data_IF_354995378909
#
_entry.id   IF_354995378909
#
_cell.length_a   1.000
_cell.length_b   1.000
_cell.length_c   1.000
_cell.angle_alpha   90.00
_cell.angle_beta   90.00
_cell.angle_gamma   90.00
#
_symmetry.space_group_name_H-M   'P 1'
#
loop_
_entity.id
_entity.type
_entity.pdbx_description
1 polymer ?
#
# COMPACT_ATOMS: atom_id res chain seq x y z
N UNK A 1 -8.09 0.30 -17.21
CA UNK A 1 -7.36 0.75 -15.72
C UNK A 1 -8.74 1.31 -15.13
N UNK A 2 -9.17 0.36 -14.10
CA UNK A 2 -10.22 1.09 -13.41
C UNK A 2 -9.71 2.42 -12.24
N UNK A 3 -10.58 3.56 -12.76
CA UNK A 3 -10.35 4.94 -12.28
C UNK A 3 -10.43 4.83 -10.31
N UNK A 4 -9.65 4.36 -9.60
CA UNK A 4 -9.77 4.17 -8.23
C UNK A 4 -9.61 5.85 -8.24
N UNK A 5 -10.65 6.50 -6.62
CA UNK A 5 -10.06 7.54 -5.92
C UNK A 5 -8.74 8.36 -6.01
N UNK A 6 -8.28 9.25 -5.51
CA UNK A 6 -6.47 9.10 -5.16
C UNK A 6 -6.38 8.94 -4.20
N UNK A 7 -6.98 8.63 -3.26
CA UNK A 7 -6.95 7.85 -1.76
C UNK A 7 -6.72 6.37 -2.05
N UNK A 8 -7.53 5.96 -2.68
CA UNK A 8 -7.34 4.34 -2.96
C UNK A 8 -6.10 3.62 -3.72
N UNK A 9 -6.20 4.80 -4.95
CA UNK A 9 -4.92 4.46 -5.76
C UNK A 9 -3.78 4.54 -4.96
N UNK A 10 -3.10 5.70 -4.02
CA UNK A 10 -2.33 5.90 -3.68
C UNK A 10 -1.98 4.77 -2.25
N UNK A 11 -3.26 4.52 -1.43
CA UNK A 11 -2.99 3.47 -0.40
C UNK A 11 -2.62 1.96 -1.42
N UNK A 12 -2.74 1.82 -2.42
CA UNK A 12 -2.40 0.64 -3.18
C UNK A 12 -0.75 0.47 -3.37
N UNK A 13 -0.42 1.84 -4.01
CA UNK A 13 0.89 2.59 -4.15
C UNK A 13 1.71 2.19 -2.74
N UNK A 14 1.59 2.99 -1.77
CA UNK A 14 2.19 3.13 -0.85
C UNK A 14 2.57 1.77 -0.12
N UNK A 15 1.58 0.76 -0.16
CA UNK A 15 1.06 -0.82 0.29
C UNK A 15 2.46 -1.51 -0.41
N UNK A 16 2.52 -1.23 -1.67
CA UNK A 16 3.51 -2.25 -2.55
C UNK A 16 4.95 -1.65 -2.32
N UNK A 17 4.96 -0.23 -1.78
CA UNK A 17 6.15 -0.16 -1.55
C UNK A 17 6.77 -0.20 -0.11
N UNK A 18 5.66 -0.49 0.99
CA UNK A 18 6.30 -0.71 1.63
C UNK A 18 6.75 -2.27 2.08
N UNK A 19 5.62 -3.38 0.86
CA UNK A 19 5.93 -4.58 1.09
C UNK A 19 7.30 -4.76 0.94
N UNK A 20 7.87 -4.58 -0.20
CA UNK A 20 9.05 -4.46 -0.83
C UNK A 20 10.57 -4.12 0.07
N UNK A 21 10.30 -2.88 1.15
CA UNK A 21 10.90 -2.34 1.83
C UNK A 21 11.07 -3.59 2.83
N UNK A 22 9.84 -4.10 3.27
CA UNK A 22 9.80 -5.31 4.40
C UNK A 22 10.28 -6.46 3.71
N UNK A 23 10.29 -6.94 2.35
CA UNK A 23 11.13 -8.13 2.08
C UNK A 23 12.63 -7.40 1.96
N UNK A 24 12.90 -6.12 1.78
CA UNK A 24 14.53 -6.21 1.84
C UNK A 24 14.91 -6.38 3.15
N UNK A 25 13.77 -5.80 4.29
CA UNK A 25 14.71 -5.72 5.44
C UNK A 25 14.65 -7.34 5.87
N UNK A 26 13.49 -7.98 5.60
CA UNK A 26 13.84 -9.82 6.37
C UNK A 26 14.37 -10.61 5.47
N UNK A 27 15.46 -9.72 4.51
CA UNK A 27 15.77 -11.18 3.37
C UNK A 27 17.15 -10.61 2.94
N UNK A 28 17.46 -9.22 3.06
CA UNK A 28 18.81 -8.66 2.36
C UNK A 28 19.39 -8.35 3.61
N UNK A 29 20.61 -9.02 4.05
CA UNK A 29 21.10 -9.08 5.53
C UNK A 29 22.73 -7.50 5.14
N UNK A 30 22.85 -7.15 3.49
CA UNK A 30 23.62 -6.03 3.26
C UNK A 30 22.42 -4.81 3.52
N UNK A 31 21.04 -4.49 3.45
CA UNK A 31 20.59 -3.50 3.13
C UNK A 31 20.46 -2.63 4.34
N UNK A 32 20.18 -1.44 4.67
CA UNK A 32 20.85 -0.28 6.19
C UNK A 32 19.40 0.66 5.33
N UNK A 33 19.10 0.51 6.10
CA UNK A 33 17.57 2.14 6.20
C UNK A 33 18.23 3.04 7.29
N UNK A 34 18.26 4.29 6.67
CA UNK A 34 18.51 5.35 7.71
C UNK A 34 16.77 5.52 9.25
N UNK A 35 17.06 5.68 10.21
CA UNK A 35 16.22 5.95 11.22
C UNK A 35 15.42 6.89 10.76
N UNK A 36 15.83 8.24 10.06
CA UNK A 36 15.30 9.26 9.47
C UNK A 36 14.00 8.77 8.57
N UNK A 37 14.35 8.20 7.74
CA UNK A 37 13.49 7.60 6.51
C UNK A 37 12.41 6.38 6.84
N UNK A 38 12.75 5.56 7.93
CA UNK A 38 11.56 4.61 7.94
C UNK A 38 10.82 5.53 9.76
N UNK A 39 11.02 6.78 9.92
CA UNK A 39 10.22 7.46 10.74
C UNK A 39 9.36 7.90 9.79
N UNK A 40 9.57 8.66 8.77
CA UNK A 40 9.23 9.20 7.59
C UNK A 40 8.16 8.10 7.13
N UNK A 41 8.65 7.22 6.83
CA UNK A 41 7.87 5.81 6.34
C UNK A 41 6.65 5.56 7.30
N UNK A 42 6.98 5.33 8.37
CA UNK A 42 5.92 5.54 9.37
C UNK A 42 4.61 6.06 9.43
N UNK A 43 5.05 7.68 9.28
CA UNK A 43 4.36 8.68 8.93
C UNK A 43 3.27 8.52 7.94
N UNK A 44 3.73 8.53 6.92
CA UNK A 44 3.43 8.15 5.92
C UNK A 44 2.03 7.08 5.39
N UNK A 45 2.44 5.83 6.29
CA UNK A 45 1.45 4.86 5.84
C UNK A 45 0.84 4.89 7.39
N UNK A 46 0.82 5.88 8.16
CA UNK A 46 -0.33 5.92 9.00
C UNK A 46 -1.10 7.21 8.91
N UNK A 47 -1.14 8.33 8.23
CA UNK A 47 -1.60 9.06 7.01
C UNK A 47 -2.75 8.49 5.88
N UNK A 48 -1.86 7.56 5.19
CA UNK A 48 -2.33 6.80 3.92
C UNK A 48 -3.47 5.84 4.56
N UNK A 49 -3.53 5.13 5.71
CA UNK A 49 -4.48 3.79 6.60
C UNK A 49 -5.48 5.37 7.05
N UNK A 50 -5.29 6.21 7.65
CA UNK A 50 -5.95 6.80 7.83
C UNK A 50 -6.77 7.58 6.97
N UNK A 51 -6.12 8.35 5.44
CA UNK A 51 -6.97 8.28 4.07
C UNK A 51 -7.80 7.29 4.00
N UNK A 52 -7.30 6.00 4.04
CA UNK A 52 -8.33 4.70 3.32
C UNK A 52 -9.33 4.48 3.95
N UNK A 53 -8.99 4.74 5.30
CA UNK A 53 -10.27 4.34 6.39
C UNK A 53 -11.41 5.72 6.15
N UNK A 54 -10.98 6.66 5.77
CA UNK A 54 -11.82 7.89 5.55
C UNK A 54 -13.06 7.76 4.28
N UNK A 55 -12.20 6.65 2.80
CA UNK A 55 -12.51 6.58 1.65
C UNK A 55 -13.88 5.66 2.01
N UNK A 56 -15.36 6.01 1.19
CA UNK A 56 -16.46 5.43 1.11
C UNK A 56 -16.74 4.20 0.95
N UNK A 57 -16.98 3.64 1.83
CA UNK A 57 -17.35 1.82 1.98
C UNK A 57 -17.42 1.60 0.58
N UNK A 58 -18.03 2.18 -0.64
CA UNK A 58 -18.42 1.69 -1.58
C UNK A 58 -17.28 1.61 -2.66
N UNK A 59 -16.21 2.57 -2.03
CA UNK A 59 -14.92 2.01 -3.05
C UNK A 59 -14.06 1.35 -2.34
N UNK A 60 -13.82 1.01 -0.82
CA UNK A 60 -13.18 0.15 -0.68
C UNK A 60 -13.61 -1.33 -1.22
N UNK A 61 -14.70 -1.49 -0.75
CA UNK A 61 -15.21 -2.86 -1.33
C UNK A 61 -15.00 -2.69 -2.84
N UNK A 62 -15.00 -1.83 -3.96
CA UNK A 62 -14.70 -2.27 -4.83
C UNK A 62 -13.72 -2.46 -5.03
N UNK A 63 -12.27 -1.20 -4.68
CA UNK A 63 -10.95 -1.82 -4.14
C UNK A 63 -10.38 -3.66 -3.53
N UNK A 64 -11.16 -4.09 -2.66
CA UNK A 64 -11.25 -5.68 -2.35
C UNK A 64 -11.59 -6.38 -3.48
N UNK A 65 -12.83 -6.40 -4.01
CA UNK A 65 -12.77 -7.26 -5.38
C UNK A 65 -12.01 -7.26 -6.75
N UNK A 66 -11.83 -5.40 -6.87
CA UNK A 66 -10.50 -5.56 -7.85
C UNK A 66 -9.59 -6.77 -7.35
N UNK A 67 -9.00 -6.19 -6.33
CA UNK A 67 -7.69 -6.97 -5.78
C UNK A 67 -7.77 -8.63 -6.19
N UNK A 68 -8.99 -8.98 -5.13
CA UNK A 68 -9.64 -10.38 -5.27
C UNK A 68 -9.79 -11.33 -6.54
N UNK A 69 -10.33 -10.46 -7.49
CA UNK A 69 -10.82 -10.70 -9.21
C UNK A 69 -10.01 -10.70 -10.25
N UNK A 70 -9.50 -9.78 -9.83
CA UNK A 70 -8.10 -9.42 -10.84
C UNK A 70 -7.01 -10.38 -10.95
N UNK A 71 -6.56 -10.47 -9.81
CA UNK A 71 -5.09 -11.02 -9.60
C UNK A 71 -5.27 -12.55 -9.60
N UNK A 72 -7.16 -12.90 -9.82
CA UNK A 72 -7.11 -14.26 -10.15
C UNK A 72 -7.09 -14.63 -11.36
N UNK A 73 -7.34 -13.79 -12.21
CA UNK A 73 -7.20 -13.93 -13.97
C UNK A 73 -5.49 -13.83 -14.66
N UNK A 74 -5.08 -13.58 -13.87
CA UNK A 74 -3.23 -13.97 -14.48
C UNK A 74 -2.71 -14.73 -13.52
N UNK A 75 -3.37 -16.06 -13.16
CA UNK A 75 -2.26 -17.03 -13.54
C UNK A 75 -2.80 -18.25 -14.32
#
# INVERSE_FOLDING_TARGET
>A
MQSFTHEIGSFGRLFVEMQRKRHLADYDPDVRFKKSDVVGDIDRVEDIVTSFNAATASDRRAFGIYVLLVRRQSR
#
